data_IF_016540191875
#
_entry.id   IF_016540191875
#
_cell.length_a   1.000
_cell.length_b   1.000
_cell.length_c   1.000
_cell.angle_alpha   90.00
_cell.angle_beta   90.00
_cell.angle_gamma   90.00
#
_symmetry.space_group_name_H-M   'P 1'
#
loop_
_entity.id
_entity.type
_entity.pdbx_description
1 polymer ?
#
# COMPACT_ATOMS: atom_id res chain seq x y z
N UNK A 1 9.74 -2.87 -25.42
CA UNK A 1 11.25 -2.68 -25.52
C UNK A 1 11.01 -1.65 -26.74
N UNK A 2 11.85 -0.24 -26.05
CA UNK A 2 11.69 0.40 -26.91
C UNK A 2 13.06 0.19 -28.11
N UNK A 3 12.56 0.37 -29.49
CA UNK A 3 13.14 -0.47 -30.50
C UNK A 3 14.20 0.31 -30.87
N UNK A 4 14.97 1.47 -30.37
CA UNK A 4 16.06 1.89 -30.89
C UNK A 4 17.08 1.91 -30.00
N UNK A 5 17.08 1.16 -28.48
CA UNK A 5 18.56 1.00 -28.16
C UNK A 5 19.57 -0.50 -28.25
N UNK A 6 18.97 -1.17 -29.69
CA UNK A 6 19.61 -2.21 -30.00
C UNK A 6 19.73 -2.37 -31.35
N UNK A 7 20.56 -0.87 -31.31
CA UNK A 7 20.92 -0.31 -33.16
C UNK A 7 21.99 -0.58 -33.82
N UNK A 8 23.29 -0.34 -32.39
CA UNK A 8 24.75 -0.45 -32.32
C UNK A 8 25.12 -1.31 -31.80
N UNK A 9 25.58 -2.36 -32.50
CA UNK A 9 26.72 -3.03 -31.91
C UNK A 9 28.20 -2.60 -31.07
N UNK A 10 28.50 -3.23 -29.94
CA UNK A 10 29.00 -2.76 -29.13
C UNK A 10 28.71 -1.64 -27.54
N UNK A 11 27.31 -1.83 -27.61
CA UNK A 11 27.01 -0.94 -26.66
C UNK A 11 26.40 -1.49 -25.35
N UNK A 12 26.73 -1.24 -24.15
CA UNK A 12 26.07 -1.69 -22.75
C UNK A 12 24.71 -0.73 -22.75
N UNK A 13 23.71 -1.76 -22.45
CA UNK A 13 22.68 -0.96 -21.82
C UNK A 13 22.10 -1.99 -20.60
N UNK A 14 21.25 -1.22 -20.00
CA UNK A 14 20.46 -1.64 -18.82
C UNK A 14 18.93 -1.56 -18.99
N UNK A 15 18.09 -3.07 -18.76
CA UNK A 15 17.22 -3.11 -18.59
C UNK A 15 16.50 -3.00 -17.39
N UNK A 16 15.51 -2.67 -16.78
CA UNK A 16 14.83 -2.30 -15.75
C UNK A 16 12.92 -2.59 -15.57
N UNK A 17 12.86 -3.97 -15.18
CA UNK A 17 11.74 -4.30 -14.79
C UNK A 17 10.96 -4.35 -13.76
N UNK A 18 10.26 -3.46 -13.34
CA UNK A 18 9.56 -3.06 -12.09
C UNK A 18 8.04 -3.64 -12.19
N UNK A 19 8.13 -4.62 -11.75
CA UNK A 19 6.53 -5.81 -11.32
C UNK A 19 5.79 -4.90 -10.67
N UNK A 20 4.48 -5.72 -10.16
CA UNK A 20 3.60 -5.58 -8.79
C UNK A 20 4.34 -6.23 -7.80
N UNK A 21 5.32 -7.07 -7.61
CA UNK A 21 5.94 -7.77 -6.31
C UNK A 21 7.47 -7.50 -6.69
N UNK A 22 8.54 -7.63 -7.59
CA UNK A 22 9.75 -7.66 -8.18
C UNK A 22 10.15 -6.59 -8.99
N UNK A 23 11.46 -6.26 -8.90
CA UNK A 23 12.32 -5.09 -9.62
C UNK A 23 13.18 -6.32 -10.10
N UNK A 24 13.25 -5.77 -11.53
CA UNK A 24 14.39 -7.30 -12.11
C UNK A 24 15.18 -6.11 -12.81
N UNK A 25 16.90 -6.48 -12.76
CA UNK A 25 17.82 -5.45 -13.54
C UNK A 25 18.61 -6.62 -14.38
N UNK A 26 18.87 -6.15 -15.32
CA UNK A 26 19.40 -6.94 -16.52
C UNK A 26 20.87 -5.82 -17.04
N UNK A 27 21.81 -6.30 -17.32
CA UNK A 27 22.99 -5.65 -17.95
C UNK A 27 23.27 -5.84 -19.55
N UNK A 28 23.28 -5.54 -20.70
CA UNK A 28 23.63 -6.23 -21.43
C UNK A 28 24.40 -5.53 -22.68
N UNK A 29 24.98 -6.37 -23.16
CA UNK A 29 26.18 -5.97 -24.53
C UNK A 29 25.60 -5.91 -25.89
N UNK A 30 25.22 -5.16 -26.88
CA UNK A 30 24.53 -5.41 -28.20
C UNK A 30 26.12 -6.12 -28.99
N UNK A 31 26.06 -7.03 -29.97
CA UNK A 31 26.94 -7.83 -30.40
C UNK A 31 26.70 -7.93 -31.86
N UNK A 32 27.47 -7.83 -32.66
CA UNK A 32 27.00 -8.55 -34.33
C UNK A 32 26.47 -8.88 -34.64
N UNK A 33 25.76 -10.59 -33.98
CA UNK A 33 24.68 -11.18 -34.14
C UNK A 33 23.53 -11.73 -32.84
N UNK A 34 23.67 -10.22 -32.00
CA UNK A 34 22.71 -10.48 -31.28
C UNK A 34 23.05 -9.84 -29.90
N UNK A 35 22.09 -10.28 -28.58
CA UNK A 35 22.47 -9.82 -27.42
C UNK A 35 23.03 -10.45 -26.46
N UNK A 36 24.01 -10.05 -25.64
CA UNK A 36 24.42 -10.99 -24.62
C UNK A 36 24.44 -10.49 -23.22
N UNK A 37 23.52 -11.05 -22.13
CA UNK A 37 23.32 -10.43 -21.14
C UNK A 37 24.80 -10.53 -20.25
N UNK A 38 25.11 -9.91 -19.53
CA UNK A 38 26.44 -9.64 -18.92
C UNK A 38 26.08 -10.10 -16.95
N UNK A 39 24.89 -9.38 -17.05
CA UNK A 39 24.69 -9.78 -15.66
C UNK A 39 23.11 -9.56 -15.06
N UNK A 40 22.31 -10.16 -14.40
CA UNK A 40 20.97 -10.10 -13.84
C UNK A 40 20.93 -10.21 -12.04
N UNK A 41 20.03 -9.37 -11.82
CA UNK A 41 19.65 -8.79 -10.47
C UNK A 41 18.42 -8.58 -10.11
N UNK A 42 17.64 -9.13 -9.28
CA UNK A 42 15.95 -9.11 -9.07
C UNK A 42 16.07 -9.19 -7.43
N UNK A 43 15.34 -8.08 -7.17
CA UNK A 43 14.31 -7.54 -5.86
C UNK A 43 13.19 -7.93 -5.62
N UNK A 44 13.21 -8.38 -4.61
CA UNK A 44 11.21 -8.45 -4.25
C UNK A 44 11.00 -7.36 -3.57
N UNK A 45 11.00 -6.38 -3.99
CA UNK A 45 9.98 -4.99 -4.18
C UNK A 45 9.81 -4.70 -5.70
N UNK A 46 8.43 -4.08 -5.44
CA UNK A 46 7.62 -4.18 -6.72
C UNK A 46 6.46 -3.15 -6.34
N UNK A 47 5.55 -2.32 -6.78
CA UNK A 47 4.50 -1.58 -6.70
C UNK A 47 3.77 -1.72 -6.03
N UNK A 48 3.35 -3.20 -5.86
CA UNK A 48 2.78 -3.44 -3.95
C UNK A 48 3.17 -3.17 -2.58
N UNK A 49 4.56 -3.17 -2.63
CA UNK A 49 5.20 -2.40 -1.40
C UNK A 49 5.36 -1.09 -1.55
N UNK A 50 5.50 -0.32 -2.53
CA UNK A 50 4.89 1.21 -2.51
C UNK A 50 3.63 1.56 -2.03
N UNK A 51 2.75 0.50 -2.51
CA UNK A 51 1.11 0.73 -2.23
C UNK A 51 0.69 0.60 -1.10
N UNK A 52 1.53 -0.84 -0.22
CA UNK A 52 1.35 -0.65 1.08
C UNK A 52 2.16 0.16 2.28
N UNK A 53 2.94 0.61 1.66
CA UNK A 53 3.86 1.63 2.22
C UNK A 53 2.80 2.95 2.51
N UNK A 54 2.16 3.36 1.05
CA UNK A 54 1.53 4.85 0.78
C UNK A 54 0.01 4.53 1.86
N UNK A 55 -0.53 3.16 1.63
CA UNK A 55 -1.57 2.98 2.71
C UNK A 55 -1.33 2.97 4.10
N UNK A 56 0.10 2.33 4.99
CA UNK A 56 0.45 2.36 6.28
C UNK A 56 0.59 4.12 6.75
N UNK A 57 0.76 4.59 5.92
CA UNK A 57 1.74 6.22 6.00
C UNK A 57 0.67 6.99 6.00
N UNK A 58 -0.54 6.96 5.13
CA UNK A 58 -1.55 8.12 4.66
C UNK A 58 -3.14 7.63 5.00
N UNK A 59 -3.03 6.72 4.59
CA UNK A 59 -4.63 5.73 5.13
C UNK A 59 -4.89 5.40 6.39
N UNK A 60 -4.09 4.42 6.59
CA UNK A 60 -4.37 3.58 7.95
C UNK A 60 -4.43 4.38 9.51
N UNK A 61 -3.20 5.29 9.70
CA UNK A 61 -3.60 6.50 10.43
C UNK A 61 -5.15 7.08 10.58
N UNK A 62 -6.06 7.48 9.59
CA UNK A 62 -7.16 8.01 9.26
C UNK A 62 -8.44 6.51 9.70
N UNK A 63 -7.98 5.67 9.87
CA UNK A 63 -8.80 4.37 10.37
C UNK A 63 -8.34 3.61 12.09
N UNK A 64 -7.35 5.00 12.65
CA UNK A 64 -6.69 4.62 13.61
C UNK A 64 -5.56 4.02 14.05
N UNK A 65 -4.58 3.52 12.96
CA UNK A 65 -3.65 3.40 13.08
C UNK A 65 -2.50 4.33 14.07
N UNK A 66 -1.95 4.20 15.28
CA UNK A 66 -1.42 4.97 15.69
C UNK A 66 -1.97 5.94 16.74
N UNK A 67 -3.25 5.71 17.21
CA UNK A 67 -4.07 6.17 18.36
C UNK A 67 -3.73 5.35 19.47
N UNK A 68 -4.63 5.42 20.59
CA UNK A 68 -4.17 4.74 22.05
C UNK A 68 -5.91 4.45 22.32
N UNK A 69 -5.99 3.70 23.31
CA UNK A 69 -6.95 2.78 23.70
C UNK A 69 -6.64 3.08 25.34
N UNK A 70 -7.86 3.50 25.99
CA UNK A 70 -8.09 3.91 27.10
C UNK A 70 -8.15 2.45 28.26
N UNK A 71 -7.35 2.04 29.16
CA UNK A 71 -7.73 0.90 30.05
C UNK A 71 -8.75 1.51 30.78
N UNK A 72 -9.02 -0.12 30.65
CA UNK A 72 -10.63 -0.20 31.80
C UNK A 72 -10.38 0.52 33.11
N UNK A 73 -9.17 0.36 33.92
CA UNK A 73 -9.20 0.96 35.32
C UNK A 73 -7.86 1.79 35.17
N UNK A 74 -8.70 2.96 35.49
CA UNK A 74 -7.36 4.23 35.92
C UNK A 74 -7.39 5.14 34.15
N UNK A 75 -6.63 5.98 34.86
CA UNK A 75 -6.52 7.10 33.52
C UNK A 75 -5.22 6.90 32.22
N UNK A 76 -4.41 5.61 32.23
CA UNK A 76 -3.39 5.32 31.39
C UNK A 76 -4.48 4.81 30.29
N UNK A 77 -3.54 5.13 29.40
CA UNK A 77 -3.81 4.80 27.49
C UNK A 77 -2.30 3.64 27.33
N UNK A 78 -2.89 3.07 26.78
CA UNK A 78 -2.26 1.56 25.89
C UNK A 78 -2.26 2.24 24.17
N UNK A 79 -1.12 1.68 23.24
CA UNK A 79 -1.15 1.61 21.82
C UNK A 79 -2.26 0.67 21.50
N UNK A 80 -2.73 1.37 20.36
CA UNK A 80 -3.49 0.35 19.74
C UNK A 80 -2.45 -0.54 19.02
N UNK A 81 -2.94 -1.89 18.51
CA UNK A 81 -2.81 -3.18 18.05
C UNK A 81 -2.56 -2.65 16.58
N UNK A 82 -1.51 -3.03 16.18
CA UNK A 82 -1.04 -2.95 15.21
C UNK A 82 -1.14 -3.89 13.82
N UNK A 83 -1.38 -4.74 14.16
CA UNK A 83 -1.62 -6.10 13.40
C UNK A 83 -2.70 -5.86 12.55
N UNK A 84 -3.95 -5.66 12.71
CA UNK A 84 -4.95 -5.03 11.66
C UNK A 84 -4.81 -4.65 10.62
N UNK A 85 -4.15 -3.33 10.81
CA UNK A 85 -3.64 -2.44 9.93
C UNK A 85 -2.63 -2.81 8.86
N UNK A 86 -2.09 -3.33 9.79
CA UNK A 86 -0.75 -4.12 8.49
C UNK A 86 -1.10 -5.36 7.54
N UNK A 87 -2.60 -6.00 7.88
CA UNK A 87 -2.82 -6.63 7.33
C UNK A 87 -3.48 -6.31 6.23
N UNK A 88 -4.26 -4.95 6.57
CA UNK A 88 -5.12 -4.40 5.52
C UNK A 88 -4.36 -3.72 4.47
N UNK A 89 -3.43 -3.01 4.99
CA UNK A 89 -2.58 -2.80 3.75
C UNK A 89 -1.80 -4.07 2.97
N UNK A 90 -1.99 -5.12 3.05
CA UNK A 90 -1.23 -5.99 2.38
C UNK A 90 -2.64 -6.66 1.57
N UNK A 91 -2.41 -6.48 0.19
CA UNK A 91 -3.38 -7.16 -0.55
C UNK A 91 -4.02 -8.50 -0.53
N UNK A 92 -3.04 -9.59 -0.23
CA UNK A 92 -3.14 -11.14 0.05
C UNK A 92 -3.68 -11.29 0.83
N UNK A 93 -3.86 -10.55 2.29
CA UNK A 93 -4.64 -10.58 3.44
C UNK A 93 -6.00 -10.32 3.67
N UNK A 94 -6.12 -9.26 2.77
CA UNK A 94 -7.32 -8.20 3.09
C UNK A 94 -8.91 -9.17 3.12
N UNK A 95 -8.70 -9.88 2.02
CA UNK A 95 -9.94 -10.98 2.55
C UNK A 95 -10.10 -12.01 3.57
N UNK A 96 -8.74 -12.11 4.08
CA UNK A 96 -8.76 -12.74 5.58
C UNK A 96 -9.40 -12.07 6.60
N UNK A 97 -9.65 -10.49 6.88
CA UNK A 97 -10.30 -9.56 7.30
C UNK A 97 -11.54 -9.80 7.92
N UNK A 98 -12.48 -10.04 6.93
CA UNK A 98 -13.76 -9.90 6.67
C UNK A 98 -14.55 -11.19 7.80
N UNK A 99 -14.19 -11.27 9.11
CA UNK A 99 -14.49 -12.05 10.09
C UNK A 99 -14.98 -11.65 11.10
N UNK A 100 -16.08 -12.34 11.55
CA UNK A 100 -17.04 -11.84 12.85
C UNK A 100 -15.78 -11.50 14.13
N UNK A 101 -14.74 -12.27 14.11
CA UNK A 101 -14.47 -12.19 15.20
C UNK A 101 -13.56 -10.74 15.01
N UNK A 102 -13.00 -10.78 13.27
CA UNK A 102 -12.05 -9.27 13.33
C UNK A 102 -13.56 -7.89 13.89
N UNK A 103 -14.24 -8.18 13.38
CA UNK A 103 -15.77 -7.11 13.34
C UNK A 103 -15.93 -6.88 14.88
N UNK A 104 -15.67 -7.96 15.83
CA UNK A 104 -16.19 -7.91 17.11
C UNK A 104 -15.04 -6.74 18.20
N UNK A 105 -13.65 -7.63 17.77
CA UNK A 105 -12.36 -6.86 18.39
C UNK A 105 -12.09 -5.87 17.61
N UNK A 106 -12.64 -4.87 16.49
CA UNK A 106 -12.50 -3.48 16.49
C UNK A 106 -14.24 -2.77 16.97
N UNK A 107 -14.50 -3.41 17.20
CA UNK A 107 -16.33 -2.90 17.57
C UNK A 107 -15.78 -2.82 19.66
N UNK A 108 -14.83 -3.48 19.99
CA UNK A 108 -14.10 -3.60 21.33
C UNK A 108 -13.08 -2.32 21.88
N UNK A 109 -12.16 -2.45 20.24
CA UNK A 109 -11.73 -1.37 20.57
C UNK A 109 -11.72 0.03 19.93
N UNK A 110 -12.86 0.29 19.53
CA UNK A 110 -13.31 1.58 19.45
C UNK A 110 -14.42 2.03 20.30
N UNK A 111 -14.83 0.84 21.51
CA UNK A 111 -15.45 1.74 23.14
C UNK A 111 -14.44 2.20 23.93
N UNK A 112 -13.10 1.61 23.43
CA UNK A 112 -12.27 2.07 24.20
C UNK A 112 -10.89 3.45 23.50
N UNK A 113 -11.36 3.49 22.10
CA UNK A 113 -10.76 4.39 21.88
C UNK A 113 -10.80 6.11 22.12
N UNK A 114 -9.61 6.43 21.53
CA UNK A 114 -9.31 7.92 22.47
C UNK A 114 -9.54 8.33 20.76
N UNK A 115 -9.86 7.86 19.82
CA UNK A 115 -10.16 8.51 18.56
C UNK A 115 -11.26 7.41 17.64
N UNK A 116 -12.76 7.27 18.90
CA UNK A 116 -13.44 6.44 18.16
C UNK A 116 -14.06 6.56 16.48
N UNK A 117 -14.03 7.60 16.16
CA UNK A 117 -14.50 8.11 14.66
C UNK A 117 -13.47 7.28 13.60
N UNK A 118 -11.91 7.32 14.09
CA UNK A 118 -11.03 6.58 13.00
C UNK A 118 -11.68 4.82 13.39
N UNK A 119 -12.00 4.46 14.22
CA UNK A 119 -12.09 2.96 14.60
C UNK A 119 -13.63 2.95 14.00
N UNK A 120 -14.78 3.89 13.85
CA UNK A 120 -15.60 3.78 13.11
C UNK A 120 -15.36 3.49 11.49
N UNK A 121 -15.01 4.18 10.83
CA UNK A 121 -14.28 3.95 9.74
C UNK A 121 -13.66 2.63 9.27
N UNK A 122 -12.90 1.73 10.11
CA UNK A 122 -12.27 0.80 10.04
C UNK A 122 -12.97 -0.37 10.33
N UNK A 123 -14.33 -0.24 11.07
CA UNK A 123 -15.23 -0.91 11.21
C UNK A 123 -15.76 -1.22 9.74
N UNK A 124 -16.60 0.21 9.45
CA UNK A 124 -17.22 -0.16 8.23
C UNK A 124 -16.40 -0.58 7.26
N UNK A 125 -14.88 -0.60 6.58
CA UNK A 125 -14.07 -1.15 6.25
C UNK A 125 -14.24 -2.70 5.75
N UNK A 126 -14.44 -3.07 7.37
CA UNK A 126 -14.98 -4.40 7.68
C UNK A 126 -15.99 -4.72 6.98
N UNK A 127 -17.21 -4.41 7.72
CA UNK A 127 -18.47 -4.56 7.16
C UNK A 127 -19.02 -4.43 5.91
N UNK A 128 -18.33 -3.82 4.85
CA UNK A 128 -18.58 -3.63 3.80
C UNK A 128 -17.74 -3.95 2.69
N UNK A 129 -16.55 -4.62 3.54
CA UNK A 129 -15.86 -5.12 2.55
C UNK A 129 -14.77 -4.35 1.69
N UNK A 130 -14.86 -3.34 2.17
CA UNK A 130 -13.96 -1.97 1.36
C UNK A 130 -12.47 -1.89 1.05
N UNK A 131 -11.91 -3.39 1.85
CA UNK A 131 -10.71 -3.47 1.93
C UNK A 131 -9.31 -3.04 0.14
N UNK A 132 -10.10 -4.16 -0.76
CA UNK A 132 -9.40 -3.95 -2.10
C UNK A 132 -9.93 -2.49 -2.57
N UNK A 133 -11.06 -2.09 -2.50
CA UNK A 133 -11.36 -0.60 -2.78
C UNK A 133 -10.52 0.68 -2.32
N UNK A 134 -9.95 -0.07 -1.02
CA UNK A 134 -9.02 0.90 -0.29
C UNK A 134 -7.59 0.84 -1.40
N UNK A 135 -7.11 -0.32 -1.49
CA UNK A 135 -5.88 -0.50 -1.98
C UNK A 135 -6.03 0.24 -3.54
N UNK A 136 -6.64 0.05 -3.92
CA UNK A 136 -7.02 0.64 -5.38
C UNK A 136 -7.21 2.06 -5.62
N UNK A 137 -7.59 3.06 -4.28
CA UNK A 137 -7.65 4.16 -4.18
C UNK A 137 -5.98 4.95 -4.30
N UNK A 138 -5.59 3.92 -2.99
CA UNK A 138 -4.22 4.20 -3.12
C UNK A 138 -2.95 3.84 -4.05
N UNK A 139 -3.39 3.22 -5.05
CA UNK A 139 -2.66 2.96 -6.47
C UNK A 139 -2.83 3.96 -7.45
N UNK A 140 -4.40 4.52 -7.50
CA UNK A 140 -4.93 5.49 -7.67
C UNK A 140 -4.06 6.86 -7.67
N UNK A 141 -3.75 6.97 -6.10
CA UNK A 141 -3.06 8.42 -6.20
C UNK A 141 -1.46 8.09 -5.66
N UNK A 142 -0.67 7.25 -5.90
CA UNK A 142 0.57 6.60 -6.58
C UNK A 142 0.68 7.34 -8.04
N UNK A 143 -0.69 6.77 -8.47
CA UNK A 143 0.23 6.77 -10.55
C UNK A 143 -0.29 8.64 -10.63
N UNK A 144 -1.53 8.79 -9.81
CA UNK A 144 -1.48 10.16 -10.25
C UNK A 144 -0.28 11.34 -9.65
N UNK A 145 0.44 10.85 -8.29
CA UNK A 145 1.81 12.09 -7.79
C UNK A 145 2.89 11.39 -8.74
N UNK A 146 3.03 9.80 -9.47
CA UNK A 146 4.15 9.93 -10.23
C UNK A 146 3.57 10.71 -11.90
N UNK A 147 2.64 11.14 -12.28
CA UNK A 147 2.54 12.08 -13.30
C UNK A 147 2.87 12.88 -13.24
N UNK A 148 3.09 13.73 -11.85
CA UNK A 148 3.78 14.95 -11.48
C UNK A 148 2.07 15.96 -11.26
N UNK A 149 1.02 15.48 -10.67
CA UNK A 149 0.40 16.05 -10.26
C UNK A 149 0.48 16.54 -8.75
N UNK A 150 1.14 17.78 -8.75
CA UNK A 150 1.78 18.28 -7.49
C UNK A 150 1.22 18.20 -6.15
N UNK A 151 -0.61 17.65 -6.26
CA UNK A 151 -1.15 18.10 -5.29
C UNK A 151 -1.85 16.90 -5.08
N UNK A 152 -1.13 15.28 -5.76
CA UNK A 152 -1.91 14.12 -5.70
C UNK A 152 -2.53 13.35 -4.21
N UNK A 153 -3.39 13.34 -3.91
CA UNK A 153 -4.33 12.51 -2.89
C UNK A 153 -4.78 11.42 -3.38
N UNK A 154 -5.02 10.54 -2.45
CA UNK A 154 -5.83 9.59 -2.37
C UNK A 154 -7.02 9.52 -1.85
N UNK A 155 -7.97 9.56 -2.55
CA UNK A 155 -9.65 9.72 -2.25
C UNK A 155 -10.15 8.99 -1.81
N UNK A 156 -10.55 8.85 -0.46
CA UNK A 156 -11.76 8.33 0.21
C UNK A 156 -12.88 8.08 0.39
N UNK A 157 -13.19 8.68 -0.24
CA UNK A 157 -14.64 9.54 -0.68
C UNK A 157 -15.58 8.47 -0.39
N UNK A 158 -15.24 6.90 -0.69
CA UNK A 158 -15.77 5.44 -0.14
C UNK A 158 -16.04 5.48 1.18
N UNK A 159 -15.51 5.94 2.15
CA UNK A 159 -15.61 5.85 3.31
C UNK A 159 -16.62 7.25 3.93
N UNK A 160 -15.89 8.32 3.49
CA UNK A 160 -16.75 9.39 4.23
C UNK A 160 -16.41 10.46 3.54
N UNK A 161 -17.54 11.24 2.81
CA UNK A 161 -17.47 12.28 1.92
C UNK A 161 -16.56 13.36 2.17
N UNK A 162 -15.52 13.45 1.21
CA UNK A 162 -14.75 14.52 1.14
C UNK A 162 -13.17 14.10 2.06
N UNK A 163 -13.47 12.95 2.50
CA UNK A 163 -12.05 12.20 3.20
C UNK A 163 -10.84 12.08 2.24
N UNK A 164 -9.53 12.81 2.16
CA UNK A 164 -9.07 12.12 1.43
C UNK A 164 -7.70 11.91 2.44
N UNK A 165 -6.39 11.84 1.51
CA UNK A 165 -5.17 11.38 2.10
C UNK A 165 -4.11 11.85 1.43
N UNK A 166 -2.97 12.49 2.03
CA UNK A 166 -1.94 13.06 1.51
C UNK A 166 -0.76 13.14 1.98
#
# INVERSE_FOLDING_TARGET
>A
IASGALERAGETGLIVDIGGGTSDFSVFRTGETGVEILANHGVRIGGTDFDRSLSIDHVMPLLGRGSQLRKVLGDETTPMPQQIFNDLATWEKIPFLYTPSNRRAVQDMQRLACAPDRLARLLAVLEDELGHDLAFAVERGKIAANAGAGDARIDLGILERGLDAG
#
